data_IF_418600894271
#
_entry.id   IF_418600894271
#
_cell.length_a   1.000
_cell.length_b   1.000
_cell.length_c   1.000
_cell.angle_alpha   90.00
_cell.angle_beta   90.00
_cell.angle_gamma   90.00
#
_symmetry.space_group_name_H-M   'P 1'
#
loop_
_entity.id
_entity.type
_entity.pdbx_description
1 polymer ?
#
# COMPACT_ATOMS: atom_id res chain seq x y z
N UNK A 1 -24.75 -16.69 8.49
CA UNK A 1 -25.89 -16.11 8.96
C UNK A 1 -26.41 -14.91 8.45
N UNK A 2 -25.73 -14.08 7.91
CA UNK A 2 -25.81 -12.75 7.99
C UNK A 2 -27.28 -12.95 6.84
N UNK A 3 -27.51 -13.45 6.08
CA UNK A 3 -28.37 -13.55 4.67
C UNK A 3 -29.94 -14.05 5.68
N UNK A 4 -30.08 -14.70 7.07
CA UNK A 4 -31.17 -14.99 7.50
C UNK A 4 -31.33 -13.48 8.39
N UNK A 5 -30.47 -12.51 8.69
CA UNK A 5 -30.72 -11.04 9.89
C UNK A 5 -31.13 -10.32 8.94
N UNK A 6 -30.82 -10.17 7.75
CA UNK A 6 -31.49 -9.40 6.65
C UNK A 6 -32.65 -9.58 6.10
N UNK A 7 -32.88 -11.17 5.73
CA UNK A 7 -34.47 -11.03 5.79
C UNK A 7 -35.63 -11.12 6.63
N UNK A 8 -34.99 -11.46 8.19
CA UNK A 8 -35.76 -11.03 9.29
C UNK A 8 -36.10 -9.62 9.47
N UNK A 9 -35.18 -8.66 9.07
CA UNK A 9 -35.13 -6.95 9.33
C UNK A 9 -35.74 -6.32 7.96
N UNK A 10 -35.66 -7.34 6.89
CA UNK A 10 -36.82 -6.73 5.74
C UNK A 10 -38.02 -7.23 6.32
N UNK A 11 -38.75 -8.18 6.88
CA UNK A 11 -39.60 -8.81 7.06
C UNK A 11 -40.32 -7.80 8.38
N UNK A 12 -39.49 -7.54 9.33
CA UNK A 12 -39.83 -6.48 10.62
C UNK A 12 -40.70 -5.59 9.50
N UNK A 13 -39.20 -4.99 8.99
CA UNK A 13 -40.00 -3.55 8.19
C UNK A 13 -40.82 -3.26 7.24
N UNK A 14 -41.63 -4.86 6.66
CA UNK A 14 -42.31 -4.73 6.11
C UNK A 14 -43.61 -4.93 6.92
N UNK A 15 -43.69 -5.61 7.96
CA UNK A 15 -44.73 -5.97 9.15
C UNK A 15 -44.98 -4.59 9.60
N UNK A 16 -44.18 -3.58 10.11
CA UNK A 16 -44.10 -1.90 10.58
C UNK A 16 -45.35 -1.49 9.05
N UNK A 17 -44.70 -1.62 7.54
CA UNK A 17 -45.10 -0.63 6.87
C UNK A 17 -46.55 -1.36 6.58
N UNK A 18 -46.65 -1.87 6.61
CA UNK A 18 -48.39 -3.15 6.26
C UNK A 18 -48.68 -2.44 7.67
N UNK A 19 -48.53 -2.36 8.87
CA UNK A 19 -49.50 -1.81 9.72
C UNK A 19 -49.96 -0.97 9.93
N UNK A 20 -48.63 -0.26 9.63
CA UNK A 20 -48.70 1.64 9.07
C UNK A 20 -50.01 2.21 8.40
N UNK A 21 -49.94 1.41 7.11
CA UNK A 21 -50.50 1.61 5.89
C UNK A 21 -52.15 0.98 5.89
N UNK A 22 -52.67 -0.81 5.84
CA UNK A 22 -53.43 -1.12 6.73
C UNK A 22 -54.45 -1.10 8.47
N UNK A 23 -53.66 -0.42 9.12
CA UNK A 23 -53.83 -0.68 10.11
C UNK A 23 -53.97 -1.88 11.38
N UNK A 24 -54.06 -1.78 12.47
CA UNK A 24 -54.51 -3.23 13.07
C UNK A 24 -55.57 -4.47 12.86
N UNK A 25 -55.94 -3.73 11.99
CA UNK A 25 -57.56 -4.36 10.97
C UNK A 25 -57.00 -4.32 9.49
N UNK A 26 -56.36 -5.23 8.78
CA UNK A 26 -56.11 -5.81 7.71
C UNK A 26 -57.62 -5.86 6.96
N UNK A 27 -57.83 -5.06 6.22
CA UNK A 27 -59.32 -4.63 5.84
C UNK A 27 -59.57 -6.14 5.15
N UNK A 28 -60.69 -6.77 5.94
CA UNK A 28 -61.35 -8.11 5.49
C UNK A 28 -61.38 -8.49 4.13
N UNK A 29 -61.93 -7.11 3.48
CA UNK A 29 -62.24 -6.90 1.67
C UNK A 29 -60.95 -6.41 1.65
N UNK A 30 -60.59 -7.51 0.16
CA UNK A 30 -59.33 -7.27 -0.50
C UNK A 30 -59.52 -6.30 -1.64
N UNK A 31 -59.92 -4.68 -0.95
CA UNK A 31 -59.45 -3.37 -1.75
C UNK A 31 -58.26 -2.96 -1.13
N UNK A 32 -57.38 -2.60 -2.17
CA UNK A 32 -56.31 -1.93 -2.00
C UNK A 32 -56.32 -0.62 -1.13
N UNK A 33 -55.71 -0.31 0.05
CA UNK A 33 -56.17 1.23 0.44
C UNK A 33 -55.70 2.28 -0.57
N UNK A 34 -56.64 3.31 -1.05
CA UNK A 34 -56.15 4.21 -1.95
C UNK A 34 -55.61 5.28 -1.35
N UNK A 35 -54.31 5.18 -0.52
CA UNK A 35 -53.50 6.19 0.19
C UNK A 35 -53.46 7.31 -0.67
N UNK A 36 -52.89 6.96 -2.14
CA UNK A 36 -52.33 7.73 -3.29
C UNK A 36 -53.72 8.74 -3.60
N UNK A 37 -54.84 7.92 -3.80
CA UNK A 37 -55.67 8.90 -4.03
C UNK A 37 -56.39 9.70 -3.04
N UNK A 38 -56.61 9.22 -1.72
CA UNK A 38 -57.17 10.05 -0.51
C UNK A 38 -55.93 10.60 0.01
N UNK A 39 -54.87 10.88 -0.50
CA UNK A 39 -53.73 11.92 -0.40
C UNK A 39 -53.96 12.97 -1.35
N UNK A 40 -54.16 12.66 -2.17
CA UNK A 40 -53.99 13.48 -3.48
C UNK A 40 -55.25 14.60 -3.50
N UNK A 41 -56.79 14.07 -3.10
CA UNK A 41 -57.80 14.75 -2.34
C UNK A 41 -57.05 15.73 -1.01
N UNK A 42 -56.68 15.13 -0.52
CA UNK A 42 -56.36 15.72 1.10
C UNK A 42 -54.93 17.09 0.51
N UNK A 43 -54.60 16.91 -0.60
CA UNK A 43 -52.96 17.52 -0.73
C UNK A 43 -54.23 18.86 -1.65
N UNK A 44 -54.79 18.59 -2.78
CA UNK A 44 -55.81 19.30 -3.67
C UNK A 44 -56.84 20.18 -2.45
N UNK A 45 -57.51 19.51 -1.08
CA UNK A 45 -58.47 20.71 -0.28
C UNK A 45 -57.61 21.13 0.43
N UNK A 46 -56.58 21.14 0.36
CA UNK A 46 -55.92 21.85 1.83
C UNK A 46 -54.69 22.90 1.04
N UNK A 47 -54.32 22.76 -0.97
CA UNK A 47 -54.14 23.69 -1.98
C UNK A 47 -55.16 24.68 -2.00
N UNK A 48 -56.21 24.28 -2.20
CA UNK A 48 -57.54 24.74 -2.37
C UNK A 48 -57.67 25.63 -1.00
N UNK A 49 -57.78 25.14 -0.20
CA UNK A 49 -57.70 25.87 1.34
C UNK A 49 -56.60 27.28 1.66
N UNK A 50 -55.45 26.78 0.96
CA UNK A 50 -54.60 27.62 1.59
C UNK A 50 -54.27 28.73 0.42
N UNK A 51 -55.27 28.40 -0.85
CA UNK A 51 -54.65 29.43 -1.99
C UNK A 51 -56.06 30.97 -1.43
N UNK A 52 -57.24 30.41 -0.82
CA UNK A 52 -58.56 31.12 -0.50
C UNK A 52 -58.04 31.62 1.00
N UNK A 53 -56.68 31.47 1.76
CA UNK A 53 -56.47 32.29 2.67
C UNK A 53 -54.86 32.62 2.88
N UNK A 54 -54.19 33.94 2.02
CA UNK A 54 -53.03 34.05 2.06
C UNK A 54 -52.20 34.11 3.09
N UNK A 55 -52.96 34.52 5.07
CA UNK A 55 -52.21 33.34 6.08
C UNK A 55 -51.88 32.26 5.86
N UNK A 56 -52.56 31.83 5.53
CA UNK A 56 -52.37 30.11 5.49
C UNK A 56 -51.39 29.52 4.85
N UNK A 57 -51.38 29.89 3.72
CA UNK A 57 -50.44 30.16 2.52
C UNK A 57 -49.00 30.41 2.72
N UNK A 58 -48.98 31.50 3.60
CA UNK A 58 -47.51 32.29 3.84
C UNK A 58 -47.30 30.69 5.30
N UNK A 59 -48.59 30.29 6.08
CA UNK A 59 -48.07 29.99 6.70
C UNK A 59 -47.85 28.23 6.46
N UNK A 60 -47.85 28.08 5.49
CA UNK A 60 -47.69 26.19 4.85
C UNK A 60 -46.07 26.35 4.13
N UNK A 61 -46.28 27.85 3.43
CA UNK A 61 -44.47 28.02 3.35
C UNK A 61 -43.54 27.74 4.52
N UNK A 62 -43.64 28.64 5.39
CA UNK A 62 -42.85 28.99 6.48
C UNK A 62 -43.02 27.61 7.31
N UNK A 63 -43.52 26.39 7.49
CA UNK A 63 -44.13 25.09 7.95
C UNK A 63 -42.56 24.42 7.57
N UNK A 64 -41.91 24.51 6.50
CA UNK A 64 -40.89 23.96 6.02
C UNK A 64 -39.48 24.68 6.43
N UNK A 65 -39.49 25.81 6.74
CA UNK A 65 -38.36 26.88 7.22
C UNK A 65 -38.78 26.57 8.88
N UNK A 66 -39.60 26.60 9.52
CA UNK A 66 -39.85 26.44 11.00
C UNK A 66 -39.23 24.92 11.46
N UNK A 67 -40.25 23.79 10.34
CA UNK A 67 -39.67 22.42 10.79
C UNK A 67 -37.48 22.02 10.41
N UNK A 68 -36.95 22.79 9.92
CA UNK A 68 -35.36 23.51 9.84
C UNK A 68 -34.78 24.00 11.10
N UNK A 69 -35.68 24.98 11.34
CA UNK A 69 -35.71 25.91 12.72
C UNK A 69 -35.57 25.01 14.11
N UNK A 70 -36.74 24.06 13.86
CA UNK A 70 -36.88 22.98 14.62
C UNK A 70 -36.15 22.14 15.12
N UNK A 71 -35.11 21.38 13.89
CA UNK A 71 -34.15 20.73 13.79
C UNK A 71 -32.97 21.57 15.34
N UNK A 72 -32.96 20.34 16.40
CA UNK A 72 -31.78 20.92 17.63
C UNK A 72 -30.39 20.72 16.44
N UNK A 73 -30.36 19.94 15.40
CA UNK A 73 -28.78 20.08 14.96
C UNK A 73 -28.93 21.04 14.16
N UNK A 74 -29.91 21.52 13.28
CA UNK A 74 -29.46 22.97 12.66
C UNK A 74 -28.95 24.02 13.55
N UNK A 75 -29.76 24.22 14.97
CA UNK A 75 -29.64 25.74 16.08
C UNK A 75 -28.14 25.22 16.36
N UNK A 76 -27.93 23.47 16.92
CA UNK A 76 -26.73 23.74 17.64
C UNK A 76 -25.21 23.93 16.45
N UNK A 77 -25.39 24.25 15.44
CA UNK A 77 -24.51 24.64 14.16
C UNK A 77 -23.78 26.15 14.30
N UNK A 78 -25.46 26.53 14.36
CA UNK A 78 -25.78 28.06 14.11
C UNK A 78 -24.85 29.02 15.18
N UNK A 79 -25.41 28.18 16.14
CA UNK A 79 -24.99 29.36 18.06
C UNK A 79 -24.06 29.10 18.66
N UNK A 80 -22.73 28.81 18.07
CA UNK A 80 -21.42 28.67 18.73
C UNK A 80 -21.05 30.15 19.03
N UNK A 81 -21.39 30.81 20.15
CA UNK A 81 -21.09 31.93 20.26
C UNK A 81 -19.85 32.85 20.03
N UNK A 82 -19.26 33.55 19.78
CA UNK A 82 -17.86 33.79 19.46
C UNK A 82 -16.71 34.10 20.82
N UNK A 83 -17.58 34.31 21.98
CA UNK A 83 -16.99 33.94 23.05
C UNK A 83 -16.34 32.35 23.12
N UNK A 84 -17.24 31.36 22.65
CA UNK A 84 -16.45 30.46 22.85
C UNK A 84 -16.08 29.71 22.01
N UNK A 85 -16.10 30.64 20.66
CA UNK A 85 -15.02 29.79 19.73
C UNK A 85 -13.79 30.48 19.73
N UNK A 86 -13.48 31.42 21.11
CA UNK A 86 -11.94 32.05 21.23
C UNK A 86 -11.75 30.76 22.40
N UNK A 87 -12.53 30.57 22.99
CA UNK A 87 -12.06 29.55 24.61
C UNK A 87 -11.50 28.25 23.48
N UNK A 88 -12.40 27.54 22.34
CA UNK A 88 -12.13 26.62 21.94
C UNK A 88 -10.85 26.64 20.90
N UNK A 89 -10.49 27.75 20.43
CA UNK A 89 -9.11 27.85 19.28
C UNK A 89 -8.01 28.00 20.67
N UNK A 90 -8.15 28.52 22.24
CA UNK A 90 -7.38 28.63 23.02
C UNK A 90 -7.08 27.58 23.32
N UNK A 91 -7.86 25.97 23.80
CA UNK A 91 -8.06 25.15 24.21
C UNK A 91 -7.76 24.49 23.84
N UNK A 92 -7.61 24.61 22.17
CA UNK A 92 -6.88 23.73 20.89
C UNK A 92 -5.81 24.37 20.20
N UNK A 93 -5.23 25.37 21.14
CA UNK A 93 -4.29 25.98 20.25
C UNK A 93 -2.37 24.77 20.77
N UNK A 94 -2.35 23.95 21.37
CA UNK A 94 -1.43 23.15 21.60
C UNK A 94 -1.60 22.06 20.46
N UNK A 95 -3.04 21.82 19.97
CA UNK A 95 -3.60 20.94 19.40
C UNK A 95 -3.34 21.13 17.68
N UNK A 96 -3.69 22.71 17.20
CA UNK A 96 -3.43 23.36 16.44
C UNK A 96 -2.19 23.36 15.94
N UNK A 97 -1.42 23.82 16.70
CA UNK A 97 0.01 23.87 16.59
C UNK A 97 0.83 22.38 16.06
N UNK A 98 0.53 21.47 17.07
CA UNK A 98 1.10 20.11 16.68
C UNK A 98 1.06 19.47 15.53
N UNK A 99 -1.17 20.03 15.09
CA UNK A 99 -0.90 19.67 13.72
C UNK A 99 -0.13 20.16 12.52
N UNK A 100 0.37 21.50 12.65
CA UNK A 100 0.68 22.43 11.28
C UNK A 100 2.00 22.48 11.38
N UNK A 101 2.53 21.77 12.63
CA UNK A 101 4.40 21.49 12.81
C UNK A 101 4.18 19.84 11.54
N UNK A 102 3.10 18.71 12.06
CA UNK A 102 3.09 17.85 12.01
C UNK A 102 2.95 18.00 9.89
N UNK A 103 1.78 18.80 9.56
CA UNK A 103 1.43 19.14 8.00
C UNK A 103 2.81 19.53 7.50
N UNK A 104 3.43 20.42 8.23
CA UNK A 104 4.54 21.17 7.73
C UNK A 104 5.81 19.88 7.36
N UNK A 105 5.89 19.22 8.14
CA UNK A 105 7.04 17.72 7.89
C UNK A 105 6.59 17.10 6.95
N UNK A 106 5.05 17.01 6.74
CA UNK A 106 4.27 15.88 5.20
C UNK A 106 5.15 16.73 4.44
N UNK A 107 4.43 18.11 4.26
CA UNK A 107 4.82 19.27 3.26
C UNK A 107 6.44 19.40 2.27
N UNK A 108 7.26 18.52 3.82
CA UNK A 108 8.71 18.81 3.67
C UNK A 108 9.11 17.37 2.82
N UNK A 109 8.53 16.30 3.15
CA UNK A 109 8.78 15.01 2.62
C UNK A 109 8.04 14.82 1.20
N UNK A 110 7.03 15.50 0.67
CA UNK A 110 6.35 15.38 -0.38
C UNK A 110 7.56 15.34 -1.46
N UNK A 111 8.18 16.09 -1.90
CA UNK A 111 9.18 16.18 -2.88
C UNK A 111 10.28 14.82 -3.13
N UNK A 112 10.12 13.77 -1.71
CA UNK A 112 10.98 13.09 -2.49
C UNK A 112 10.36 11.29 -2.47
N UNK A 113 8.81 11.66 -2.47
CA UNK A 113 8.11 10.32 -3.66
C UNK A 113 7.96 10.62 -5.26
N UNK A 114 8.77 12.28 -5.57
CA UNK A 114 9.05 12.18 -6.93
C UNK A 114 10.64 11.55 -7.14
N UNK A 115 10.98 11.47 -6.24
CA UNK A 115 12.21 11.53 -6.48
C UNK A 115 12.97 10.29 -7.24
N UNK A 116 13.82 11.14 -8.63
CA UNK A 116 14.26 10.51 -9.47
C UNK A 116 15.01 8.93 -8.87
N UNK A 117 16.00 9.08 -7.92
CA UNK A 117 16.69 8.19 -7.05
C UNK A 117 15.48 7.01 -7.37
N UNK A 118 14.24 7.14 -6.17
CA UNK A 118 13.13 5.76 -6.50
C UNK A 118 12.76 5.51 -7.38
N UNK A 119 12.19 6.62 -8.41
CA UNK A 119 11.90 5.78 -10.02
C UNK A 119 12.81 4.99 -10.82
N UNK A 120 13.99 5.47 -10.58
CA UNK A 120 15.05 4.67 -11.46
C UNK A 120 15.53 3.63 -10.94
N UNK A 121 15.10 3.07 -9.30
CA UNK A 121 15.40 2.10 -9.16
C UNK A 121 15.46 0.73 -10.03
N UNK A 122 14.03 0.29 -10.53
CA UNK A 122 14.18 -0.82 -11.26
C UNK A 122 15.05 -1.12 -12.39
N UNK A 123 15.09 0.24 -13.17
CA UNK A 123 16.60 0.20 -14.11
C UNK A 123 18.00 -0.01 -13.67
N UNK A 124 18.20 0.24 -12.06
CA UNK A 124 19.26 0.30 -11.83
C UNK A 124 19.68 -1.88 -11.29
N UNK A 125 18.44 -2.29 -11.15
CA UNK A 125 18.31 -3.36 -10.49
C UNK A 125 18.23 -4.27 -11.48
N UNK A 126 17.66 -3.91 -13.24
CA UNK A 126 17.93 -4.84 -13.84
C UNK A 126 19.59 -4.70 -14.49
N UNK A 127 20.66 -3.82 -14.56
CA UNK A 127 21.95 -3.63 -14.69
C UNK A 127 22.23 -4.50 -13.67
N UNK A 128 22.39 -4.01 -12.19
CA UNK A 128 23.22 -5.09 -11.47
C UNK A 128 22.73 -6.51 -11.57
N UNK A 129 21.73 -6.73 -11.79
CA UNK A 129 21.51 -8.30 -11.87
C UNK A 129 22.04 -9.00 -13.48
N UNK A 130 22.10 -8.08 -14.30
CA UNK A 130 23.03 -8.16 -15.50
C UNK A 130 24.63 -8.16 -15.28
N UNK A 131 25.16 -7.25 -14.51
CA UNK A 131 26.52 -7.54 -14.06
C UNK A 131 26.49 -8.60 -12.79
N UNK A 132 25.54 -8.74 -11.57
CA UNK A 132 25.81 -10.04 -11.31
C UNK A 132 25.88 -11.59 -12.20
N UNK A 133 25.35 -11.51 -13.02
CA UNK A 133 25.58 -12.82 -14.00
C UNK A 133 27.12 -12.84 -14.39
N UNK A 134 27.46 -11.39 -15.02
CA UNK A 134 29.20 -11.71 -16.11
C UNK A 134 29.78 -11.93 -14.28
N UNK A 135 29.79 -11.19 -13.49
CA UNK A 135 30.53 -11.43 -12.15
C UNK A 135 31.03 -12.97 -11.70
N UNK A 136 29.58 -13.49 -11.90
CA UNK A 136 29.83 -14.90 -11.51
C UNK A 136 30.40 -15.71 -12.87
N UNK A 137 30.33 -15.77 -13.68
CA UNK A 137 30.86 -16.08 -14.99
C UNK A 137 32.05 -16.00 -14.76
N UNK A 138 32.84 -14.51 -14.40
CA UNK A 138 34.09 -14.30 -14.43
C UNK A 138 35.07 -14.90 -13.51
N UNK A 139 34.40 -14.93 -12.53
CA UNK A 139 34.71 -15.67 -11.15
C UNK A 139 34.73 -17.50 -11.19
N UNK A 140 33.98 -18.02 -11.74
CA UNK A 140 34.35 -19.94 -12.84
C UNK A 140 35.12 -19.63 -13.87
N UNK A 141 35.30 -18.44 -14.27
CA UNK A 141 36.37 -18.69 -15.19
C UNK A 141 37.68 -18.11 -14.50
N UNK A 142 38.15 -17.62 -13.73
CA UNK A 142 39.33 -17.00 -12.78
C UNK A 142 39.49 -18.43 -12.06
N UNK A 143 38.72 -18.57 -11.27
CA UNK A 143 38.94 -20.34 -10.75
C UNK A 143 39.55 -20.81 -11.32
N UNK A 144 39.26 -21.06 -12.84
CA UNK A 144 39.34 -22.60 -13.54
C UNK A 144 40.50 -22.53 -14.35
N UNK A 145 41.07 -20.93 -14.94
CA UNK A 145 42.28 -20.32 -15.37
C UNK A 145 43.55 -20.83 -13.91
N UNK A 146 42.99 -20.45 -12.61
CA UNK A 146 43.94 -20.32 -11.56
C UNK A 146 44.41 -21.81 -11.51
N UNK A 147 43.59 -23.04 -10.99
CA UNK A 147 43.82 -24.09 -11.29
C UNK A 147 44.12 -24.60 -12.53
N UNK A 148 44.07 -24.46 -13.56
CA UNK A 148 45.10 -24.77 -14.85
C UNK A 148 46.32 -24.21 -15.18
N UNK A 149 46.95 -22.91 -14.42
CA UNK A 149 47.88 -22.71 -14.24
C UNK A 149 48.60 -23.47 -13.14
N UNK A 150 48.09 -23.57 -11.65
CA UNK A 150 48.62 -24.36 -10.75
C UNK A 150 49.17 -25.69 -11.16
N UNK A 151 48.16 -26.43 -11.97
CA UNK A 151 48.67 -27.32 -12.70
C UNK A 151 49.78 -27.47 -13.47
N UNK A 152 49.75 -26.74 -14.22
CA UNK A 152 51.48 -26.38 -15.68
C UNK A 152 52.23 -26.13 -14.68
N UNK A 153 52.36 -25.17 -13.07
CA UNK A 153 53.31 -24.81 -12.55
C UNK A 153 54.07 -26.30 -11.61
N UNK A 154 52.93 -27.60 -11.23
CA UNK A 154 53.28 -28.59 -10.41
C UNK A 154 53.89 -29.89 -12.04
N UNK A 155 53.27 -29.50 -12.65
CA UNK A 155 53.89 -30.21 -13.82
C UNK A 155 55.35 -29.85 -14.34
N UNK A 156 55.53 -28.34 -14.59
CA UNK A 156 56.59 -28.20 -14.60
C UNK A 156 58.12 -28.45 -13.61
N UNK A 157 57.42 -27.76 -12.14
CA UNK A 157 58.29 -28.03 -11.50
C UNK A 157 58.74 -29.67 -11.01
N UNK A 158 58.03 -30.55 -12.08
CA UNK A 158 58.25 -32.16 -11.82
C UNK A 158 59.24 -32.56 -12.83
N UNK A 159 58.52 -32.04 -14.09
CA UNK A 159 59.96 -32.01 -15.13
C UNK A 159 61.38 -31.49 -14.71
N UNK A 160 61.43 -30.46 -14.28
CA UNK A 160 62.34 -29.29 -13.74
C UNK A 160 63.28 -30.59 -12.85
N UNK A 161 62.65 -31.34 -12.03
CA UNK A 161 63.16 -32.32 -10.73
C UNK A 161 63.56 -33.55 -11.31
N UNK A 162 63.21 -33.73 -12.21
CA UNK A 162 63.29 -34.92 -12.93
C UNK A 162 64.94 -34.87 -13.76
N UNK A 163 64.95 -33.41 -14.34
CA UNK A 163 65.85 -33.02 -15.68
C UNK A 163 67.18 -32.79 -14.50
N UNK A 164 66.55 -32.12 -13.02
CA UNK A 164 68.11 -32.36 -12.41
C UNK A 164 68.59 -33.64 -11.83
N UNK A 165 67.70 -34.25 -11.50
CA UNK A 165 67.95 -35.79 -10.97
C UNK A 165 68.66 -36.62 -11.93
N UNK A 166 68.36 -36.34 -13.45
CA UNK A 166 68.86 -36.85 -14.12
C UNK A 166 70.45 -36.48 -14.20
N UNK A 167 70.43 -35.08 -14.84
CA UNK A 167 71.94 -34.70 -14.85
C UNK A 167 72.89 -34.82 -13.96
N UNK A 168 72.39 -34.78 -12.51
CA UNK A 168 73.27 -35.71 -11.18
C UNK A 168 73.63 -37.19 -11.69
N UNK A 169 72.48 -37.89 -12.00
CA UNK A 169 72.89 -39.07 -11.75
C UNK A 169 74.02 -39.43 -13.55
N UNK A 170 73.72 -38.57 -14.96
CA UNK A 170 74.82 -38.36 -15.72
C UNK A 170 76.31 -37.99 -15.64
N UNK A 171 76.45 -37.08 -14.72
CA UNK A 171 77.52 -36.43 -13.85
C UNK A 171 78.27 -37.47 -13.15
N UNK A 172 77.76 -37.96 -12.05
CA UNK A 172 77.84 -39.13 -11.13
C UNK A 172 78.58 -40.53 -12.40
N UNK A 173 77.78 -40.59 -13.08
CA UNK A 173 78.33 -41.83 -14.67
C UNK A 173 79.41 -41.73 -15.06
N UNK A 174 79.40 -40.55 -15.39
CA UNK A 174 80.37 -39.88 -16.11
C UNK A 174 81.85 -39.65 -15.07
N UNK A 175 81.66 -39.36 -14.18
CA UNK A 175 82.74 -39.50 -12.89
C UNK A 175 82.96 -40.63 -12.78
N UNK A 176 82.56 -41.85 -12.73
CA UNK A 176 83.15 -43.43 -12.43
C UNK A 176 83.48 -44.03 -13.89
N UNK A 177 83.37 -43.30 -15.09
CA UNK A 177 84.15 -43.41 -16.11
C UNK A 177 85.60 -43.13 -16.11
N UNK A 178 85.77 -41.72 -15.94
CA UNK A 178 86.69 -40.43 -15.66
C UNK A 178 87.79 -41.30 -14.88
N UNK A 179 87.11 -42.38 -13.76
CA UNK A 179 87.81 -42.62 -12.61
C UNK A 179 88.27 -43.86 -13.10
N UNK A 180 87.56 -44.76 -13.68
CA UNK A 180 88.21 -46.08 -14.28
C UNK A 180 89.22 -45.88 -15.34
N UNK A 181 88.81 -44.83 -16.18
CA UNK A 181 90.13 -44.69 -17.26
C UNK A 181 90.93 -43.60 -16.42
N UNK A 182 91.58 -43.28 -15.23
CA UNK A 182 92.43 -43.19 -14.68
C UNK A 182 92.24 -41.56 -15.11
N UNK A 183 91.61 -40.80 -16.01
CA UNK A 183 91.69 -39.24 -16.73
C UNK A 183 91.55 -38.04 -15.31
N UNK A 184 91.23 -38.26 -14.33
CA UNK A 184 90.90 -37.38 -13.66
C UNK A 184 92.50 -37.07 -12.77
N UNK A 185 92.67 -35.61 -12.90
CA UNK A 185 93.42 -34.50 -12.10
C UNK A 185 92.08 -34.18 -10.91
N UNK A 186 92.91 -34.34 -9.63
CA UNK A 186 92.04 -34.47 -8.41
C UNK A 186 92.71 -32.71 -8.21
N UNK A 187 91.43 -31.96 -8.01
CA UNK A 187 91.09 -31.13 -6.62
C UNK A 187 89.53 -30.82 -6.22
#
# INVERSE_FOLDING_TARGET
MDRKFEVDNLETRLETLESRIYGEKRNKGGKPVKCADSLSRVQSALANTANKRERVKILHKKIEDLLKYLDPQFTDHITVPDAMKLEFILAEEDFLLSQATLLEQVSNLQPLLDSNYIRDVPEHATKLQRLSQIHIKEQDQTEAQSLEVKKLFEEYNKMMFLLSKQFTQWDESLRKVEEAKGIRQVE
#
